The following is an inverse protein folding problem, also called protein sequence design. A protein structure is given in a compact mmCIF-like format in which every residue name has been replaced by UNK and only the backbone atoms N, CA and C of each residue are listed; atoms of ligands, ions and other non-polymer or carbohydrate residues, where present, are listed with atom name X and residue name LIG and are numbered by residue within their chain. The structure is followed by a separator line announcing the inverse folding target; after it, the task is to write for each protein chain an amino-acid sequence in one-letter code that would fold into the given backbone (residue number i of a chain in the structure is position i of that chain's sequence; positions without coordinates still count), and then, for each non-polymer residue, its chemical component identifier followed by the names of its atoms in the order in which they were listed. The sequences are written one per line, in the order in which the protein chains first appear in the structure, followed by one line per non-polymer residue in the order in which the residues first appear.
data_IF_949936753547
#
_entry.id   IF_949936753547
#
_cell.length_a   1.000
_cell.length_b   1.000
_cell.length_c   1.000
_cell.angle_alpha   90.00
_cell.angle_beta   90.00
_cell.angle_gamma   90.00
#
_symmetry.space_group_name_H-M   'P 1'
#
loop_
_entity.id
_entity.type
_entity.pdbx_description
1 polymer ?
#
# COMPACT_ATOMS: atom_id res chain seq x y z
N UNK A 1 -19.92 -4.44 27.60
CA UNK A 1 -18.74 -4.36 28.19
C UNK A 1 -17.48 -5.16 27.90
N UNK A 2 -16.54 -4.80 26.29
CA UNK A 2 -15.79 -5.25 26.17
C UNK A 2 -14.39 -5.17 26.71
N UNK A 3 -14.23 -6.31 28.17
CA UNK A 3 -12.64 -5.98 28.08
C UNK A 3 -11.65 -6.28 26.90
N UNK A 4 -10.83 -4.98 26.53
CA UNK A 4 -10.06 -5.08 25.51
C UNK A 4 -9.14 -6.27 26.14
N UNK A 5 -8.79 -7.10 25.28
CA UNK A 5 -8.24 -8.09 25.06
C UNK A 5 -6.39 -7.39 25.36
N UNK A 6 -6.00 -8.04 26.80
CA UNK A 6 -4.89 -7.11 26.91
C UNK A 6 -4.17 -7.09 25.91
N UNK A 7 -3.67 -5.77 25.20
CA UNK A 7 -2.74 -5.93 24.56
C UNK A 7 -0.99 -6.81 24.29
N UNK A 8 -0.49 -7.35 25.00
CA UNK A 8 0.17 -8.44 25.70
C UNK A 8 0.05 -9.64 24.36
N UNK A 9 1.61 -9.57 23.82
CA UNK A 9 1.97 -10.77 23.31
C UNK A 9 2.27 -11.88 24.32
N UNK A 10 1.35 -12.82 23.91
CA UNK A 10 1.59 -14.11 24.39
C UNK A 10 2.66 -15.36 23.90
N UNK A 11 2.42 -15.60 22.83
CA UNK A 11 3.29 -16.40 21.39
C UNK A 11 4.96 -15.58 21.69
N UNK A 12 4.12 -14.72 21.50
CA UNK A 12 5.80 -13.38 21.32
C UNK A 12 6.31 -12.79 22.76
N UNK A 13 5.77 -13.60 23.74
CA UNK A 13 5.99 -12.31 24.85
C UNK A 13 7.77 -12.25 25.67
N UNK A 14 8.22 -12.93 24.77
CA UNK A 14 9.91 -12.88 24.91
C UNK A 14 10.80 -12.37 23.73
N UNK A 15 9.77 -11.87 23.23
CA UNK A 15 10.43 -10.65 22.34
C UNK A 15 11.34 -9.66 23.18
N UNK A 16 12.79 -9.29 22.29
CA UNK A 16 13.46 -8.33 23.21
C UNK A 16 13.37 -7.55 21.73
N UNK A 17 12.75 -6.32 22.60
CA UNK A 17 12.73 -5.09 21.53
C UNK A 17 13.62 -3.92 22.08
N UNK A 18 14.69 -4.08 22.87
CA UNK A 18 15.68 -3.18 23.64
C UNK A 18 16.32 -2.86 21.89
N UNK A 19 16.72 -3.79 21.17
CA UNK A 19 17.78 -3.43 20.22
C UNK A 19 16.69 -2.10 19.33
N UNK A 20 15.88 -2.15 19.20
CA UNK A 20 14.81 -0.60 18.78
C UNK A 20 15.15 0.34 19.43
N UNK A 21 14.99 -0.08 20.58
CA UNK A 21 15.04 1.15 21.88
C UNK A 21 16.09 1.98 21.64
N UNK A 22 17.10 0.97 21.84
CA UNK A 22 18.45 1.72 22.23
C UNK A 22 19.10 2.66 20.96
N UNK A 23 18.73 2.61 19.94
CA UNK A 23 19.26 3.06 18.73
C UNK A 23 18.39 4.45 18.29
N UNK A 24 18.15 5.40 19.08
CA UNK A 24 17.80 6.85 18.75
C UNK A 24 19.54 7.56 18.13
N UNK A 25 20.12 7.74 17.26
CA UNK A 25 20.81 8.83 16.99
C UNK A 25 20.57 9.96 16.00
N UNK A 26 20.52 10.95 16.95
CA UNK A 26 21.27 12.72 16.64
C UNK A 26 21.31 12.74 14.74
N UNK A 27 20.31 13.16 14.39
CA UNK A 27 19.82 14.29 13.09
C UNK A 27 18.12 14.54 13.03
N UNK A 28 17.68 15.13 12.34
CA UNK A 28 16.38 15.35 11.62
C UNK A 28 15.88 13.96 11.25
N UNK A 29 15.91 12.80 11.59
CA UNK A 29 15.49 11.35 11.84
C UNK A 29 13.84 10.81 11.59
N UNK A 30 12.64 12.59 11.55
CA UNK A 30 11.62 12.21 11.89
C UNK A 30 10.66 11.86 10.80
N UNK A 31 10.36 11.00 10.85
CA UNK A 31 9.02 10.58 9.19
C UNK A 31 8.08 10.56 9.61
N UNK A 32 6.93 11.26 9.08
CA UNK A 32 5.61 11.73 8.95
C UNK A 32 4.48 10.29 8.99
N UNK A 33 3.79 9.11 9.42
CA UNK A 33 2.80 9.12 9.40
C UNK A 33 1.31 9.55 9.52
N UNK A 34 0.76 9.48 7.91
CA UNK A 34 -0.88 9.82 8.48
C UNK A 34 -1.79 9.02 9.19
N UNK A 35 -2.04 9.71 10.00
CA UNK A 35 -3.58 8.92 10.57
C UNK A 35 -4.65 8.99 9.50
N UNK A 36 -4.63 9.48 9.09
CA UNK A 36 -5.66 9.77 8.21
C UNK A 36 -5.09 10.03 6.50
N UNK A 37 -5.24 8.97 5.55
CA UNK A 37 -4.95 9.72 3.96
C UNK A 37 -5.97 10.85 3.17
N UNK A 38 -5.44 11.38 2.36
CA UNK A 38 -6.17 12.15 1.75
C UNK A 38 -7.19 11.60 0.76
N UNK A 39 -8.65 12.10 0.73
CA UNK A 39 -9.10 11.39 -0.08
C UNK A 39 -8.92 11.35 -1.79
N UNK A 40 -8.70 10.26 -2.24
CA UNK A 40 -8.05 10.13 -3.38
C UNK A 40 -8.33 11.00 -4.62
N UNK A 41 -9.52 11.57 -5.01
CA UNK A 41 -10.59 12.05 -5.82
C UNK A 41 -9.42 13.47 -4.82
N UNK A 42 -9.39 13.72 -4.22
CA UNK A 42 -9.05 15.48 -3.75
C UNK A 42 -7.70 15.71 -4.34
N UNK A 43 -6.88 14.45 -3.68
CA UNK A 43 -5.59 14.21 -4.10
C UNK A 43 -4.58 14.17 -5.36
N UNK A 44 -5.90 13.67 -6.34
CA UNK A 44 -6.62 12.95 -7.74
C UNK A 44 -5.85 14.85 -8.03
N UNK A 45 -7.14 16.10 -7.95
CA UNK A 45 -8.17 16.51 -8.75
C UNK A 45 -6.70 17.80 -8.30
N UNK A 46 -6.12 17.39 -7.13
CA UNK A 46 -5.32 18.70 -6.61
C UNK A 46 -3.61 18.30 -7.54
N UNK A 47 -3.27 17.16 -7.91
CA UNK A 47 -2.09 17.03 -8.85
C UNK A 47 -2.63 17.29 -10.33
N UNK A 48 -3.99 17.49 -10.68
CA UNK A 48 -4.42 17.68 -12.21
C UNK A 48 -4.12 19.45 -12.36
N UNK A 49 -4.54 19.61 -11.21
CA UNK A 49 -4.78 20.99 -11.13
C UNK A 49 -3.42 21.28 -10.87
N UNK A 50 -2.10 21.04 -9.91
CA UNK A 50 -0.77 21.45 -10.28
C UNK A 50 -0.37 21.54 -11.46
N UNK A 51 -0.41 20.30 -11.89
CA UNK A 51 0.39 19.97 -13.19
C UNK A 51 -0.20 21.12 -14.72
N UNK A 52 -1.47 21.75 -14.87
CA UNK A 52 -2.01 22.40 -15.48
C UNK A 52 -1.79 24.09 -15.32
N UNK A 53 -1.56 23.98 -13.87
CA UNK A 53 -0.84 25.56 -13.10
C UNK A 53 0.66 25.84 -14.37
N UNK A 54 1.50 24.54 -13.70
CA UNK A 54 2.76 24.63 -13.69
C UNK A 54 3.02 24.30 -15.34
N UNK A 55 2.55 23.99 -15.85
CA UNK A 55 2.72 24.46 -17.46
C UNK A 55 2.55 25.73 -18.04
N UNK A 56 1.05 25.88 -17.60
CA UNK A 56 0.64 27.73 -17.65
C UNK A 56 1.98 28.64 -17.64
N UNK A 57 2.36 28.17 -16.05
CA UNK A 57 3.66 29.36 -15.57
C UNK A 57 4.80 28.87 -16.48
N UNK A 58 4.55 27.74 -16.96
CA UNK A 58 6.12 27.64 -18.01
C UNK A 58 6.08 28.18 -19.22
N UNK A 59 4.86 27.87 -19.66
CA UNK A 59 4.64 28.90 -20.96
C UNK A 59 4.54 30.01 -20.88
N UNK A 60 3.79 30.85 -19.65
CA UNK A 60 4.04 32.46 -19.57
C UNK A 60 4.96 32.61 -19.83
N UNK A 61 6.43 32.38 -19.05
CA UNK A 61 7.79 32.31 -19.05
C UNK A 61 8.08 32.66 -20.49
N UNK A 62 7.62 31.06 -21.22
CA UNK A 62 8.28 30.89 -22.43
C UNK A 62 7.65 32.40 -23.60
N UNK A 63 6.86 32.97 -23.29
CA UNK A 63 5.88 33.50 -24.23
C UNK A 63 6.14 35.16 -23.78
N UNK A 64 6.27 35.82 -22.45
CA UNK A 64 7.15 36.92 -22.19
C UNK A 64 8.02 37.71 -22.83
N UNK A 65 9.31 36.91 -23.58
CA UNK A 65 9.95 37.54 -24.54
C UNK A 65 9.70 38.33 -25.90
N UNK A 66 8.55 37.60 -26.30
CA UNK A 66 7.71 37.73 -27.34
C UNK A 66 6.90 38.50 -27.26
N UNK A 67 6.30 39.04 -26.20
CA UNK A 67 5.20 40.06 -26.25
C UNK A 67 5.29 41.52 -26.69
N UNK A 68 5.11 41.89 -27.87
CA UNK A 68 5.05 43.10 -28.31
C UNK A 68 4.36 44.44 -28.15
N UNK A 69 3.50 44.15 -27.01
CA UNK A 69 2.75 45.02 -26.21
C UNK A 69 2.88 45.30 -24.86
N UNK A 70 2.86 45.64 -24.03
CA UNK A 70 2.24 46.08 -22.71
C UNK A 70 1.31 45.72 -21.80
N UNK A 71 0.64 45.52 -22.17
CA UNK A 71 -0.88 44.64 -21.87
C UNK A 71 -0.32 42.94 -22.31
N UNK A 72 0.25 42.61 -23.27
CA UNK A 72 0.44 41.11 -23.19
C UNK A 72 1.20 40.76 -22.23
N UNK A 73 2.38 41.58 -22.55
CA UNK A 73 3.45 41.65 -21.17
C UNK A 73 3.03 41.11 -19.29
N UNK A 74 1.98 42.18 -19.43
CA UNK A 74 1.36 42.32 -18.22
C UNK A 74 0.24 40.77 -17.74
N UNK A 75 -0.19 40.65 -19.10
CA UNK A 75 -0.97 38.80 -19.22
C UNK A 75 -0.40 37.86 -18.72
N UNK A 76 0.86 37.75 -19.77
CA UNK A 76 1.49 37.05 -19.81
C UNK A 76 2.40 36.56 -18.11
N UNK A 77 2.63 37.75 -17.72
CA UNK A 77 3.49 37.89 -16.47
C UNK A 77 2.66 37.42 -15.67
N UNK A 78 0.67 38.18 -15.10
CA UNK A 78 0.25 37.29 -14.27
C UNK A 78 -0.29 36.33 -14.18
N UNK A 79 -0.53 35.85 -15.62
CA UNK A 79 -0.86 33.84 -15.84
C UNK A 79 0.60 33.07 -15.15
N UNK A 80 1.88 33.55 -15.47
CA UNK A 80 2.81 33.13 -14.78
C UNK A 80 2.65 33.07 -13.29
N UNK A 81 2.21 34.23 -12.30
CA UNK A 81 2.61 34.53 -11.25
C UNK A 81 1.50 33.82 -10.52
N UNK A 82 0.29 33.77 -11.03
CA UNK A 82 -0.99 32.72 -11.29
C UNK A 82 -0.98 31.60 -10.73
N UNK A 83 -0.04 31.00 -12.19
CA UNK A 83 -0.04 29.47 -12.11
C UNK A 83 1.19 29.03 -10.35
N UNK A 84 1.88 29.79 -10.56
CA UNK A 84 3.47 29.25 -9.51
C UNK A 84 2.39 29.22 -8.33
N UNK A 85 1.61 30.34 -7.90
CA UNK A 85 0.60 30.61 -6.88
C UNK A 85 -0.03 29.36 -6.63
N UNK A 86 -1.11 28.81 -7.70
CA UNK A 86 -1.54 27.34 -7.77
C UNK A 86 -0.96 26.76 -7.19
N UNK A 87 0.19 26.53 -7.88
CA UNK A 87 0.83 25.30 -7.31
C UNK A 87 1.74 25.00 -6.00
N UNK A 88 2.35 26.43 -5.34
CA UNK A 88 2.56 26.42 -4.50
C UNK A 88 1.40 26.49 -3.39
N UNK A 89 0.05 26.94 -3.67
CA UNK A 89 -1.05 26.51 -2.44
C UNK A 89 -1.70 24.97 -2.77
N UNK A 90 -0.84 24.19 -3.46
CA UNK A 90 -1.59 22.59 -3.54
C UNK A 90 -0.36 22.31 -2.29
N UNK A 91 0.80 22.52 -3.06
CA UNK A 91 1.98 21.85 -1.86
C UNK A 91 1.46 22.54 -0.40
N UNK A 92 1.26 23.59 -0.15
CA UNK A 92 0.66 24.97 1.08
C UNK A 92 -0.22 23.57 1.74
N UNK A 93 -1.37 23.05 0.70
CA UNK A 93 -2.16 22.35 1.32
C UNK A 93 -1.96 20.82 2.05
N UNK A 94 -1.31 19.94 1.09
CA UNK A 94 -0.65 18.89 1.16
C UNK A 94 0.07 18.82 2.24
N UNK A 95 0.94 20.08 2.52
CA UNK A 95 1.81 20.29 3.52
C UNK A 95 0.69 20.58 5.38
N UNK A 96 -0.07 21.46 5.04
CA UNK A 96 -1.37 21.21 6.15
C UNK A 96 -1.72 20.25 6.55
N UNK A 97 -2.42 19.24 5.49
CA UNK A 97 -3.28 18.13 5.24
C UNK A 97 -1.45 17.24 6.17
N UNK A 98 -0.54 16.83 5.74
CA UNK A 98 0.12 16.43 6.60
C UNK A 98 0.73 17.23 8.01
N UNK A 99 0.73 18.07 8.44
CA UNK A 99 0.39 18.52 9.30
C UNK A 99 0.26 18.09 10.34
N UNK A 100 -1.86 18.73 10.00
CA UNK A 100 -2.83 18.28 10.51
C UNK A 100 -3.37 16.83 11.08
N UNK A 101 -3.18 15.63 10.43
CA UNK A 101 -3.19 14.44 10.57
C UNK A 101 -1.90 13.25 10.48
N UNK A 102 -0.27 13.91 10.45
CA UNK A 102 0.76 13.11 10.27
C UNK A 102 1.30 13.21 11.98
N UNK A 103 1.88 12.12 12.05
CA UNK A 103 2.31 11.85 13.46
C UNK A 103 4.06 11.62 12.98
N UNK A 104 4.65 12.57 13.97
CA UNK A 104 6.26 12.19 13.82
C UNK A 104 6.56 10.87 14.53
N UNK A 105 7.06 9.84 13.55
CA UNK A 105 7.51 8.10 14.12
C UNK A 105 8.98 8.43 13.48
N UNK A 106 9.77 7.45 13.95
CA UNK A 106 10.75 7.30 13.99
C UNK A 106 11.43 5.76 13.42
N UNK A 107 11.90 5.79 12.07
CA UNK A 107 11.94 4.53 11.08
C UNK A 107 13.13 3.61 12.16
N UNK A 108 12.80 2.60 12.57
CA UNK A 108 13.75 1.05 12.78
C UNK A 108 14.29 0.35 11.82
N UNK A 109 14.75 0.73 10.51
CA UNK A 109 14.95 -0.25 9.21
C UNK A 109 16.56 -0.52 9.56
N UNK A 110 17.73 0.39 10.50
CA UNK A 110 18.68 0.10 10.55
C UNK A 110 19.01 -1.06 12.02
N UNK A 111 17.98 -0.90 12.93
CA UNK A 111 18.07 -2.01 14.06
C UNK A 111 17.48 -3.02 13.80
N UNK A 112 16.24 -3.47 12.36
CA UNK A 112 16.30 -4.94 12.03
C UNK A 112 16.77 -6.03 12.43
N UNK A 113 18.39 -5.78 12.17
CA UNK A 113 19.56 -7.10 11.73
C UNK A 113 20.01 -7.28 13.49
N UNK A 114 20.19 -6.32 14.67
CA UNK A 114 20.61 -6.02 15.79
C UNK A 114 18.98 -7.11 16.69
N UNK A 115 17.75 -6.35 16.04
CA UNK A 115 16.70 -7.03 16.86
C UNK A 115 16.40 -8.48 15.93
N UNK A 116 16.47 -8.73 14.87
CA UNK A 116 16.60 -10.19 14.43
C UNK A 116 17.43 -11.38 15.36
N UNK A 117 18.78 -10.60 15.44
CA UNK A 117 19.61 -11.85 16.05
C UNK A 117 19.73 -11.50 17.70
N UNK A 118 18.94 -10.91 18.41
CA UNK A 118 18.72 -10.93 19.89
C UNK A 118 17.15 -12.23 20.22
N UNK A 119 16.72 -12.05 18.86
CA UNK A 119 15.20 -13.15 18.88
C UNK A 119 15.54 -13.78 18.13
N UNK A 120 16.26 -14.41 17.50
CA UNK A 120 16.19 -15.91 16.99
C UNK A 120 15.66 -15.86 15.74
N UNK A 121 15.72 -14.67 14.68
CA UNK A 121 15.20 -14.41 13.66
C UNK A 121 16.35 -13.94 13.05
N UNK A 122 16.27 -14.61 11.46
CA UNK A 122 16.89 -14.72 10.41
C UNK A 122 16.44 -12.97 9.87
N UNK A 123 17.70 -12.18 9.53
CA UNK A 123 16.97 -11.15 9.00
C UNK A 123 18.13 -10.77 7.36
N UNK A 124 17.21 -10.77 6.23
CA UNK A 124 17.92 -10.24 5.44
C UNK A 124 17.62 -8.77 4.24
N UNK A 125 18.06 -7.77 4.61
CA UNK A 125 18.17 -6.43 3.54
C UNK A 125 18.41 -6.53 2.40
N UNK A 126 18.66 -6.81 1.65
CA UNK A 126 18.77 -7.20 0.22
C UNK A 126 17.86 -7.58 -0.14
N UNK A 127 17.52 -7.04 -1.56
CA UNK A 127 16.67 -7.25 -2.22
C UNK A 127 16.49 -8.50 -2.76
N UNK A 128 16.09 -9.32 -3.05
CA UNK A 128 15.93 -10.68 -3.62
C UNK A 128 14.96 -11.30 -4.87
N UNK A 129 14.91 -11.36 -5.91
CA UNK A 129 13.40 -12.19 -6.72
C UNK A 129 13.13 -13.55 -6.25
N UNK A 130 12.16 -13.01 -5.61
CA UNK A 130 11.37 -14.12 -4.76
C UNK A 130 9.94 -14.68 -5.79
N UNK A 131 10.55 -16.23 -5.34
CA UNK A 131 9.48 -16.61 -6.19
C UNK A 131 8.50 -17.47 -5.24
N UNK A 132 8.70 -17.96 -4.02
CA UNK A 132 7.97 -18.70 -3.26
C UNK A 132 6.88 -18.34 -2.41
N UNK A 133 6.66 -16.90 -2.02
CA UNK A 133 4.90 -16.01 -2.03
C UNK A 133 4.60 -15.94 -3.64
N UNK A 134 3.16 -16.39 -3.39
CA UNK A 134 2.36 -16.40 -4.53
C UNK A 134 1.95 -14.91 -4.97
N UNK A 135 2.21 -14.51 -6.15
CA UNK A 135 1.94 -13.11 -6.71
C UNK A 135 0.65 -12.69 -6.55
N UNK A 136 0.29 -11.24 -6.19
CA UNK A 136 -0.48 -10.33 -5.64
C UNK A 136 -1.76 -10.80 -7.58
N UNK A 137 -2.58 -10.14 -6.94
CA UNK A 137 -3.51 -10.54 -8.06
C UNK A 137 -3.38 -9.41 -9.80
N UNK A 138 -3.64 -10.19 -10.68
CA UNK A 138 -2.45 -9.34 -11.93
C UNK A 138 -0.94 -8.98 -11.96
N UNK A 139 -0.39 -9.62 -10.98
CA UNK A 139 1.17 -9.39 -11.06
C UNK A 139 2.07 -10.84 -11.44
N UNK A 140 0.85 -11.58 -11.86
CA UNK A 140 1.55 -13.01 -12.20
C UNK A 140 2.79 -12.96 -13.81
N UNK A 141 2.85 -11.83 -14.27
CA UNK A 141 3.68 -11.59 -15.15
C UNK A 141 4.68 -10.71 -14.84
N UNK A 142 4.84 -10.27 -13.86
CA UNK A 142 5.93 -9.30 -13.33
C UNK A 142 6.62 -10.07 -12.38
N UNK A 143 8.01 -9.20 -12.23
CA UNK A 143 8.73 -9.93 -11.57
C UNK A 143 8.94 -9.34 -9.90
N UNK A 144 9.20 -10.41 -8.87
CA UNK A 144 8.31 -10.08 -7.51
C UNK A 144 9.94 -9.97 -6.82
N UNK A 145 10.11 -8.92 -6.24
CA UNK A 145 10.96 -8.57 -5.20
C UNK A 145 11.00 -8.50 -3.94
N UNK A 146 11.60 -8.86 -2.63
CA UNK A 146 11.59 -8.56 -1.70
C UNK A 146 12.75 -8.73 -1.42
N UNK A 147 12.95 -7.50 0.32
CA UNK A 147 14.25 -6.75 1.02
C UNK A 147 13.15 -6.93 2.34
N UNK A 148 14.30 -6.62 3.33
CA UNK A 148 14.11 -6.60 4.57
C UNK A 148 13.53 -7.96 5.02
N UNK A 149 13.73 -8.49 4.96
CA UNK A 149 12.99 -9.95 5.53
C UNK A 149 13.42 -10.45 6.40
N UNK A 150 12.65 -10.82 7.39
CA UNK A 150 12.82 -10.98 8.59
C UNK A 150 11.45 -12.55 8.93
N UNK A 151 12.31 -13.16 9.37
CA UNK A 151 11.58 -14.65 9.28
C UNK A 151 12.21 -15.15 10.95
N UNK A 152 11.47 -16.19 11.15
CA UNK A 152 12.14 -17.71 12.48
C UNK A 152 13.25 -18.10 11.79
N UNK A 153 14.08 -18.19 12.44
CA UNK A 153 15.87 -19.07 12.16
C UNK A 153 15.07 -20.37 12.44
N UNK A 154 16.05 -21.20 11.54
CA UNK A 154 15.62 -22.59 11.66
C UNK A 154 15.89 -22.76 13.52
N UNK A 155 14.79 -23.87 13.72
CA UNK A 155 15.09 -24.28 15.40
C UNK A 155 14.11 -23.15 15.87
N UNK A 156 14.44 -22.16 15.81
CA UNK A 156 13.33 -21.45 16.63
C UNK A 156 12.13 -21.50 17.17
N UNK A 157 11.86 -21.62 18.16
CA UNK A 157 10.49 -21.49 18.73
C UNK A 157 8.82 -20.99 18.12
N UNK A 158 9.82 -19.76 17.42
CA UNK A 158 8.49 -19.02 17.16
C UNK A 158 7.67 -20.11 15.53
N UNK A 159 6.29 -19.74 15.59
CA UNK A 159 5.63 -19.85 14.40
C UNK A 159 6.12 -19.31 13.51
N UNK A 160 6.00 -19.86 12.31
CA UNK A 160 5.83 -19.14 10.69
C UNK A 160 5.68 -18.46 10.40
N UNK A 161 6.30 -17.27 10.47
CA UNK A 161 6.35 -15.94 9.11
C UNK A 161 7.12 -15.19 8.76
N UNK A 162 6.69 -14.58 7.99
CA UNK A 162 7.61 -13.88 7.00
C UNK A 162 7.38 -12.37 7.49
N UNK A 163 7.81 -11.41 7.87
CA UNK A 163 7.73 -9.83 7.62
C UNK A 163 8.82 -9.53 6.62
N UNK A 164 8.33 -8.40 5.35
CA UNK A 164 9.35 -7.75 4.58
C UNK A 164 8.40 -6.51 3.80
N UNK A 165 9.13 -6.33 2.92
CA UNK A 165 9.11 -5.11 1.89
C UNK A 165 9.09 -5.68 0.77
N UNK A 166 8.06 -5.74 -0.22
CA UNK A 166 7.42 -6.45 -1.12
C UNK A 166 7.22 -5.35 -2.71
N UNK A 167 7.98 -5.31 -3.87
CA UNK A 167 7.78 -4.41 -4.55
C UNK A 167 7.69 -5.82 -5.91
N UNK A 168 6.92 -4.92 -6.99
CA UNK A 168 6.97 -5.98 -8.38
C UNK A 168 7.23 -4.83 -9.69
N UNK A 169 7.84 -5.30 -10.36
CA UNK A 169 8.36 -4.86 -12.23
C UNK A 169 8.28 -5.72 -12.77
N UNK A 170 8.21 -4.69 -13.96
CA UNK A 170 8.23 -5.39 -15.50
C UNK A 170 9.56 -6.34 -15.57
N UNK A 171 9.15 -7.46 -16.34
CA UNK A 171 10.80 -7.90 -16.42
C UNK A 171 12.03 -7.18 -17.51
N UNK A 172 13.21 -7.41 -16.53
CA UNK A 172 14.07 -6.44 -17.03
C UNK A 172 15.27 -7.01 -17.87
N UNK A 173 15.93 -6.32 -19.23
CA UNK A 173 17.05 -7.47 -19.93
C UNK A 173 18.14 -7.78 -18.56
N UNK A 174 18.75 -9.02 -18.64
CA UNK A 174 19.21 -9.79 -17.81
C UNK A 174 20.49 -8.78 -17.14
N UNK A 175 21.21 -7.95 -18.20
CA UNK A 175 22.33 -7.12 -18.14
C UNK A 175 21.55 -5.67 -17.45
N UNK A 176 20.68 -5.89 -17.13
CA UNK A 176 20.00 -4.45 -16.11
C UNK A 176 20.85 -4.57 -15.19
N UNK A 177 21.65 -3.20 -14.33
CA UNK A 177 22.37 -2.86 -13.01
C UNK A 177 20.95 -1.75 -12.66
N UNK A 178 20.06 -1.93 -11.67
CA UNK A 178 19.25 -0.65 -11.08
C UNK A 178 20.54 0.19 -10.25
N UNK A 179 19.94 1.46 -10.73
CA UNK A 179 21.14 2.54 -9.82
C UNK A 179 20.14 3.47 -9.55
N UNK A 180 20.25 4.29 -8.39
CA UNK A 180 19.61 5.39 -7.67
C UNK A 180 18.67 6.39 -9.11
N UNK A 181 19.40 6.46 -9.80
CA UNK A 181 19.17 7.09 -11.43
C UNK A 181 18.36 6.61 -11.88
N UNK A 182 18.31 5.22 -12.23
CA UNK A 182 17.90 4.28 -12.86
C UNK A 182 17.17 2.75 -12.26
N UNK A 183 16.02 3.39 -11.25
CA UNK A 183 15.86 2.17 -10.17
C UNK A 183 15.02 1.39 -11.58
N UNK A 184 14.24 0.36 -11.02
CA UNK A 184 13.33 -0.88 -11.78
C UNK A 184 12.41 -0.14 -12.15
N UNK A 185 11.82 -0.62 -13.29
CA UNK A 185 10.41 0.23 -13.46
C UNK A 185 9.46 -0.87 -12.68
N UNK A 186 8.80 -0.28 -11.08
CA UNK A 186 7.84 -0.91 -10.46
C UNK A 186 6.83 -0.54 -11.27
N UNK A 187 6.09 -1.35 -11.27
CA UNK A 187 4.64 -1.58 -11.39
C UNK A 187 3.55 -1.17 -10.00
N UNK A 188 4.34 -2.16 -9.19
CA UNK A 188 2.96 -1.96 -7.66
C UNK A 188 4.72 -2.10 -6.71
N UNK A 189 4.37 -0.81 -5.93
CA UNK A 189 4.92 -0.95 -4.35
C UNK A 189 4.09 -1.49 -3.85
N UNK A 190 3.92 -2.61 -3.63
CA UNK A 190 3.26 -3.51 -2.59
C UNK A 190 3.27 -2.75 -0.97
N UNK A 191 4.53 -2.57 -0.50
CA UNK A 191 5.23 -2.17 0.10
C UNK A 191 5.75 -2.75 1.24
N UNK A 192 5.49 -2.34 2.97
CA UNK A 192 5.68 -3.73 3.70
C UNK A 192 4.59 -4.55 4.04
N UNK A 193 4.76 -6.01 4.40
CA UNK A 193 3.77 -6.64 4.42
C UNK A 193 4.51 -8.31 5.53
N UNK A 194 3.47 -8.84 6.17
CA UNK A 194 3.07 -9.76 6.87
C UNK A 194 2.95 -10.92 6.33
N UNK A 195 3.30 -12.33 6.07
CA UNK A 195 2.97 -13.24 5.64
C UNK A 195 2.75 -14.26 6.25
N UNK A 196 1.76 -14.93 6.54
CA UNK A 196 1.47 -16.11 7.68
C UNK A 196 1.31 -17.40 6.81
N UNK A 197 1.89 -18.33 7.03
CA UNK A 197 1.56 -19.32 5.81
C UNK A 197 0.19 -20.14 6.83
N UNK A 198 -0.69 -20.79 5.57
CA UNK A 198 -1.97 -21.32 5.90
C UNK A 198 -1.79 -23.03 5.66
N UNK A 199 -2.69 -23.94 6.57
CA UNK A 199 -2.47 -25.16 6.52
C UNK A 199 -2.56 -25.47 4.70
N UNK A 200 -3.52 -24.94 3.95
CA UNK A 200 -3.88 -25.59 3.21
C UNK A 200 -3.93 -24.27 1.96
N UNK A 201 -4.72 -24.51 0.95
CA UNK A 201 -4.83 -23.34 -0.34
C UNK A 201 -6.27 -23.00 -0.10
N UNK A 202 -6.38 -21.80 -0.52
CA UNK A 202 -7.67 -20.95 0.03
C UNK A 202 -8.02 -20.03 -1.45
N UNK A 203 -9.33 -20.10 -1.84
CA UNK A 203 -9.79 -19.08 -2.40
C UNK A 203 -9.14 -18.22 -1.96
N UNK A 204 -9.06 -16.32 -2.84
CA UNK A 204 -8.56 -15.16 -3.12
C UNK A 204 -9.33 -14.57 -2.16
N UNK A 205 -8.64 -13.95 -1.32
CA UNK A 205 -9.92 -13.08 -0.36
C UNK A 205 -8.97 -11.83 0.02
N UNK A 206 -9.73 -10.51 -0.33
CA UNK A 206 -8.75 -9.54 0.03
C UNK A 206 -9.92 -8.61 0.80
N UNK A 207 -9.01 -8.03 2.03
CA UNK A 207 -10.20 -7.35 3.23
C UNK A 207 -9.48 -5.52 2.39
N UNK A 208 -10.49 -4.72 1.60
CA UNK A 208 -9.50 -3.62 1.48
C UNK A 208 -10.21 -2.48 2.19
N UNK A 209 -8.67 -1.77 3.27
CA UNK A 209 -9.57 -0.91 3.79
C UNK A 209 -10.19 0.53 2.53
N UNK A 210 -10.78 1.33 3.41
CA UNK A 210 -11.10 2.66 2.39
C UNK A 210 -10.52 3.07 1.46
N UNK A 211 -9.28 3.68 2.39
CA UNK A 211 -7.84 3.83 1.50
C UNK A 211 -7.19 3.40 0.36
N UNK A 212 -7.52 2.09 0.21
CA UNK A 212 -6.94 0.74 -1.02
C UNK A 212 -7.85 1.16 -1.57
N UNK A 213 -9.01 1.87 -1.47
CA UNK A 213 -10.27 1.48 -2.84
C UNK A 213 -10.09 2.43 -4.19
N UNK A 214 -9.21 3.59 -3.79
CA UNK A 214 -9.15 3.95 -5.15
C UNK A 214 -7.68 4.13 -5.54
N UNK A 215 -7.08 3.20 -5.55
CA UNK A 215 -5.48 2.94 -5.64
C UNK A 215 -5.38 0.92 -6.08
N UNK A 216 -6.40 0.27 -5.61
CA UNK A 216 -6.20 -0.89 -5.86
C UNK A 216 -6.64 -1.27 -7.48
N UNK A 217 -6.01 -2.16 -8.12
CA UNK A 217 -6.01 -2.66 -8.98
C UNK A 217 -7.42 -3.74 -9.08
N UNK A 218 -7.56 -4.13 -8.30
CA UNK A 218 -8.83 -5.40 -8.27
C UNK A 218 -9.91 -5.02 -8.27
N UNK A 219 -10.40 -5.67 -8.99
CA UNK A 219 -12.12 -5.23 -9.34
C UNK A 219 -12.85 -5.28 -8.48
N UNK A 220 -13.85 -4.15 -8.32
CA UNK A 220 -14.78 -4.19 -7.05
C UNK A 220 -15.72 -4.64 -7.41
N UNK A 221 -16.03 -4.85 -8.31
CA UNK A 221 -17.53 -5.67 -8.73
C UNK A 221 -17.81 -6.88 -8.11
N UNK A 222 -16.64 -7.34 -7.65
CA UNK A 222 -16.55 -8.97 -6.84
C UNK A 222 -16.12 -8.63 -5.42
N UNK A 223 -17.29 -7.36 -5.11
CA UNK A 223 -17.84 -7.11 -3.84
C UNK A 223 -18.24 -7.22 -2.84
N UNK A 224 -18.11 -8.47 -1.64
CA UNK A 224 -19.45 -9.40 -1.03
C UNK A 224 -19.17 -8.45 0.53
N UNK A 225 -20.25 -8.44 0.74
CA UNK A 225 -21.01 -7.43 2.44
C UNK A 225 -20.97 -8.89 2.83
N UNK A 226 -20.03 -8.28 4.01
CA UNK A 226 -20.20 -9.67 5.11
C UNK A 226 -21.28 -9.04 6.69
N UNK A 227 -21.94 -7.96 6.56
CA UNK A 227 -22.84 -7.01 7.42
C UNK A 227 -22.13 -5.76 7.67
N UNK A 228 -23.25 -4.95 8.04
CA UNK A 228 -22.93 -3.21 8.68
C UNK A 228 -21.43 -2.85 9.19
N UNK A 229 -21.30 -3.16 10.15
CA UNK A 229 -19.99 -3.34 11.10
C UNK A 229 -18.61 -3.06 10.19
N UNK A 230 -18.59 -4.72 9.69
CA UNK A 230 -17.86 -4.94 9.08
C UNK A 230 -17.35 -4.56 7.44
N UNK A 231 -18.45 -3.94 6.65
CA UNK A 231 -18.35 -3.37 5.80
C UNK A 231 -17.82 -1.71 5.93
N UNK A 232 -18.19 -0.95 7.18
CA UNK A 232 -17.26 0.48 7.54
C UNK A 232 -15.96 0.17 7.58
N UNK A 233 -15.38 -0.69 7.91
CA UNK A 233 -14.27 -0.99 8.13
C UNK A 233 -13.06 -1.53 7.33
N UNK A 234 -13.68 -2.37 6.60
CA UNK A 234 -13.19 -3.39 5.15
C UNK A 234 -14.25 -3.82 4.26
N UNK A 235 -13.68 -3.60 2.75
CA UNK A 235 -14.27 -3.87 1.86
C UNK A 235 -13.94 -5.18 1.51
N UNK A 236 -14.79 -6.41 1.65
CA UNK A 236 -14.29 -7.71 0.89
C UNK A 236 -14.28 -8.07 -0.20
N UNK A 237 -13.43 -8.29 -1.15
CA UNK A 237 -13.42 -9.13 -2.34
C UNK A 237 -13.27 -10.10 -2.40
N UNK A 238 -14.02 -10.64 -3.16
CA UNK A 238 -13.92 -12.49 -3.75
C UNK A 238 -14.01 -12.64 -5.27
N UNK A 239 -13.28 -13.94 -5.51
CA UNK A 239 -14.02 -14.18 -7.04
C UNK A 239 -15.30 -14.62 -7.50
N UNK A 240 -16.06 -14.38 -7.95
CA UNK A 240 -17.31 -14.46 -8.56
C UNK A 240 -17.40 -15.96 -8.04
N UNK A 241 -18.58 -16.26 -7.18
CA UNK A 241 -18.66 -17.71 -7.12
C UNK A 241 -18.58 -18.24 -5.87
N UNK A 242 -17.71 -17.65 -5.23
CA UNK A 242 -16.08 -18.10 -3.77
C UNK A 242 -17.36 -16.99 -2.57
N UNK A 243 -17.95 -16.64 -2.59
CA UNK A 243 -18.65 -15.94 -1.11
C UNK A 243 -19.48 -16.50 -0.63
N UNK A 244 -19.69 -18.14 -1.05
CA UNK A 244 -20.52 -19.03 0.54
C UNK A 244 -18.37 -19.63 1.08
N UNK A 245 -17.78 -19.30 -0.09
CA UNK A 245 -16.00 -20.10 0.56
C UNK A 245 -15.90 -18.68 1.66
N UNK A 246 -15.94 -17.64 1.27
CA UNK A 246 -15.55 -16.19 1.80
C UNK A 246 -16.43 -15.87 3.26
N UNK A 247 -17.55 -16.79 3.85
CA UNK A 247 -18.43 -16.96 4.36
C UNK A 247 -18.18 -17.85 5.65
N UNK A 248 -17.51 -19.21 5.03
CA UNK A 248 -17.10 -20.21 5.82
C UNK A 248 -15.79 -19.82 6.49
N UNK A 249 -14.85 -19.02 5.76
CA UNK A 249 -13.57 -18.46 6.22
C UNK A 249 -13.62 -17.45 7.42
N UNK A 250 -14.51 -16.55 7.37
CA UNK A 250 -14.81 -15.60 7.87
C UNK A 250 -15.83 -15.80 8.88
N UNK A 251 -15.29 -16.66 9.54
CA UNK A 251 -16.52 -16.87 10.75
C UNK A 251 -16.70 -15.41 11.41
N UNK A 252 -18.01 -15.27 12.43
CA UNK A 252 -17.69 -13.83 13.09
C UNK A 252 -16.48 -14.15 14.44
N UNK A 253 -16.08 -14.89 14.73
CA UNK A 253 -15.14 -14.90 15.08
C UNK A 253 -13.62 -14.44 14.76
N UNK A 254 -13.33 -14.91 13.41
CA UNK A 254 -12.47 -14.13 12.58
C UNK A 254 -12.49 -12.72 11.96
N UNK A 255 -13.89 -12.17 12.09
CA UNK A 255 -13.97 -11.37 11.46
C UNK A 255 -14.20 -10.11 12.66
N UNK A 256 -14.59 -10.67 13.79
CA UNK A 256 -14.18 -10.02 14.94
C UNK A 256 -12.35 -10.07 15.36
N UNK A 257 -12.23 -10.59 15.24
CA UNK A 257 -9.96 -10.39 15.08
C UNK A 257 -9.80 -9.53 14.03
N UNK A 258 -9.99 -9.74 13.04
CA UNK A 258 -9.67 -8.36 12.10
C UNK A 258 -10.05 -7.24 12.35
N UNK A 259 -11.10 -6.81 12.89
CA UNK A 259 -11.54 -5.64 13.18
C UNK A 259 -10.90 -5.23 14.47
N UNK A 260 -10.95 -5.92 15.38
CA UNK A 260 -10.46 -5.63 16.26
C UNK A 260 -8.68 -4.93 16.44
N UNK A 261 -7.81 -6.10 15.61
CA UNK A 261 -6.53 -5.83 15.39
C UNK A 261 -6.40 -5.18 14.11
N UNK A 262 -6.77 -5.86 12.79
CA UNK A 262 -5.81 -5.18 11.92
C UNK A 262 -6.89 -4.12 11.43
N UNK A 263 -8.48 -4.15 12.12
CA UNK A 263 -8.90 -3.10 10.93
C UNK A 263 -8.76 -1.96 12.33
N UNK A 264 -9.34 -1.28 13.67
CA UNK A 264 -8.34 -0.66 14.33
C UNK A 264 -7.47 -0.06 14.17
N UNK A 265 -6.12 -1.00 13.47
CA UNK A 265 -5.00 -0.46 13.34
C UNK A 265 -4.45 -0.05 11.68
N UNK A 266 -5.40 -0.04 10.98
CA UNK A 266 -5.69 0.30 9.37
C UNK A 266 -4.64 -0.69 8.86
N UNK A 267 -4.71 -1.73 9.32
CA UNK A 267 -4.13 -2.89 8.68
C UNK A 267 -4.74 -3.65 7.07
N UNK A 268 -4.64 -3.55 5.91
CA UNK A 268 -5.69 -4.59 5.01
C UNK A 268 -4.86 -5.82 4.88
N UNK A 269 -5.92 -6.78 4.83
CA UNK A 269 -5.67 -8.43 4.63
C UNK A 269 -6.10 -8.60 3.22
N UNK A 270 -5.25 -10.16 2.82
CA UNK A 270 -5.13 -11.00 1.49
C UNK A 270 -4.73 -12.30 2.07
N UNK A 271 -5.73 -12.85 1.03
CA UNK A 271 -5.77 -14.31 1.31
C UNK A 271 -5.09 -14.87 -0.05
N UNK A 272 -4.13 -15.30 -0.44
CA UNK A 272 -3.76 -15.38 -1.48
C UNK A 272 -2.75 -17.09 -1.32
N UNK A 273 -3.43 -17.88 -2.12
CA UNK A 273 -3.16 -19.13 -2.06
C UNK A 273 -3.06 -20.07 -0.83
N UNK A 274 -1.93 -20.41 -0.65
CA UNK A 274 -1.25 -20.42 1.32
C UNK A 274 -0.96 -19.96 1.84
N UNK A 275 -1.39 -18.78 1.79
CA UNK A 275 -0.30 -17.15 2.89
C UNK A 275 -1.94 -16.65 3.04
N UNK A 276 -2.03 -15.87 4.63
CA UNK A 276 -2.55 -14.68 4.70
C UNK A 276 -1.71 -13.10 4.69
N UNK A 277 -1.56 -12.44 4.03
CA UNK A 277 -0.95 -11.36 3.81
C UNK A 277 -1.69 -10.53 4.91
N UNK A 278 -1.03 -9.77 5.79
CA UNK A 278 -1.57 -8.23 6.09
C UNK A 278 -0.44 -7.28 5.63
N UNK A 279 -0.95 -6.14 5.00
CA UNK A 279 -0.57 -4.90 4.23
C UNK A 279 -0.42 -3.62 5.66
N UNK A 280 0.81 -3.41 5.73
CA UNK A 280 1.12 -2.03 6.37
C UNK A 280 0.16 -0.85 6.42
N UNK A 281 0.18 0.23 6.75
CA UNK A 281 -0.93 1.25 7.12
C UNK A 281 0.00 2.08 6.59
N UNK A 282 -0.42 2.88 5.34
CA UNK A 282 0.03 3.83 4.18
C UNK A 282 0.85 4.60 4.83
N UNK A 283 2.06 4.67 4.46
CA UNK A 283 3.42 5.42 5.05
C UNK A 283 3.54 6.19 3.74
N UNK A 284 4.22 7.84 3.85
CA UNK A 284 4.94 8.52 2.71
C UNK A 284 6.02 8.14 2.53
N UNK A 285 6.96 7.89 3.95
CA UNK A 285 8.12 6.53 3.67
C UNK A 285 7.77 5.22 3.76
N UNK A 286 7.44 4.66 2.25
CA UNK A 286 6.78 3.49 1.92
C UNK A 286 7.73 2.69 2.36
N UNK A 287 8.90 2.41 2.36
CA UNK A 287 10.31 1.39 3.23
C UNK A 287 10.60 2.00 3.87
N UNK A 288 9.92 2.54 4.99
CA UNK A 288 9.99 2.51 6.69
C UNK A 288 9.37 1.70 7.35
N UNK A 289 9.65 1.16 8.42
CA UNK A 289 9.18 0.67 9.63
C UNK A 289 9.18 1.07 10.74
N UNK A 290 8.48 1.69 11.23
CA UNK A 290 8.55 1.90 13.35
C UNK A 290 8.31 -0.05 14.07
N UNK A 291 8.72 0.74 14.93
CA UNK A 291 9.00 0.01 16.19
C UNK A 291 7.39 -0.77 16.58
N UNK A 292 6.36 0.34 16.84
CA UNK A 292 4.81 -0.18 17.11
C UNK A 292 4.44 -1.27 16.02
N UNK A 293 4.71 -0.54 14.63
CA UNK A 293 3.98 -1.50 13.59
C UNK A 293 4.46 -2.76 13.75
N UNK A 294 6.15 -3.14 14.14
CA UNK A 294 6.83 -4.17 14.12
C UNK A 294 5.95 -4.98 15.71
N UNK A 295 5.83 -4.46 16.70
CA UNK A 295 4.97 -4.78 17.59
C UNK A 295 3.39 -5.40 17.33
N UNK A 296 2.96 -4.78 16.15
CA UNK A 296 1.59 -5.05 15.90
C UNK A 296 1.35 -5.66 15.07
N UNK A 297 2.74 -6.31 14.23
CA UNK A 297 2.21 -7.24 13.17
C UNK A 297 2.78 -8.64 13.80
N UNK A 298 3.81 -8.81 15.35
CA UNK A 298 3.41 -10.04 16.03
C UNK A 298 2.03 -10.33 16.55
N UNK A 299 1.67 -9.12 16.73
CA UNK A 299 -0.31 -8.95 17.77
C UNK A 299 -1.01 -9.93 16.84
N UNK A 300 -0.56 -9.25 15.45
CA UNK A 300 -1.69 -9.92 14.11
C UNK A 300 -1.47 -11.21 13.89
N UNK A 301 -0.32 -11.86 13.73
CA UNK A 301 -0.11 -12.71 13.41
C UNK A 301 -0.15 -14.04 14.67
N UNK A 302 0.03 -13.69 16.20
CA UNK A 302 -0.98 -14.56 17.21
C UNK A 302 -2.14 -14.53 17.10
N UNK A 303 -3.08 -13.28 17.14
CA UNK A 303 -4.40 -13.60 17.26
C UNK A 303 -5.36 -13.78 15.91
N UNK A 304 -4.96 -12.87 14.83
CA UNK A 304 -5.83 -13.09 13.36
C UNK A 304 -5.77 -14.16 12.96
N UNK A 305 -4.60 -14.96 13.22
CA UNK A 305 -4.13 -16.12 12.13
C UNK A 305 -4.88 -17.21 12.84
N UNK A 306 -4.63 -17.53 14.02
CA UNK A 306 -5.01 -18.38 14.75
C UNK A 306 -6.18 -18.94 14.36
N UNK A 307 -7.27 -17.66 14.45
CA UNK A 307 -9.09 -18.27 13.73
C UNK A 307 -8.92 -18.58 12.59
N UNK A 308 -8.47 -17.80 11.68
CA UNK A 308 -8.71 -18.23 9.92
C UNK A 308 -8.06 -19.48 9.95
N UNK A 309 -6.93 -19.97 10.74
CA UNK A 309 -6.12 -21.23 10.47
C UNK A 309 -7.18 -22.28 10.76
N UNK A 310 -7.49 -22.20 12.00
CA UNK A 310 -8.83 -23.27 12.57
C UNK A 310 -9.87 -23.18 11.36
N UNK A 311 -10.46 -22.50 10.71
CA UNK A 311 -10.95 -22.38 9.76
C UNK A 311 -10.50 -22.98 8.26
N UNK A 312 -9.21 -22.95 7.68
CA UNK A 312 -8.45 -22.98 7.05
C UNK A 312 -7.98 -24.52 6.79
N UNK A 313 -7.99 -25.04 8.13
CA UNK A 313 -7.56 -26.47 8.21
C UNK A 313 -9.08 -27.46 7.64
N UNK A 314 -9.86 -26.96 8.13
CA UNK A 314 -11.29 -27.79 7.79
C UNK A 314 -11.85 -27.30 5.96
N UNK A 315 -11.63 -26.22 5.28
CA UNK A 315 -11.78 -26.16 3.79
C UNK A 315 -11.46 -27.08 2.60
N UNK A 316 -12.55 -27.11 2.25
CA UNK A 316 -12.24 -27.74 1.02
C UNK A 316 -13.17 -27.33 0.27
N UNK A 317 -12.75 -26.89 -1.34
CA UNK A 317 -13.38 -26.07 -2.33
C UNK A 317 -14.23 -27.08 -3.36
N UNK A 318 -15.78 -27.56 -2.40
CA UNK A 318 -16.94 -28.40 -3.20
C UNK A 318 -16.59 -28.13 -5.05
N UNK A 319 -16.47 -27.99 -5.06
CA UNK A 319 -15.91 -27.92 -7.04
C UNK A 319 -15.04 -28.92 -7.32
N UNK A 320 -13.85 -29.30 -6.39
CA UNK A 320 -12.72 -30.46 -6.65
C UNK A 320 -13.39 -31.69 -6.28
N UNK A 321 -14.37 -31.62 -5.35
CA UNK A 321 -14.72 -32.86 -5.16
C UNK A 321 -14.06 -33.50 -3.61
N UNK A 322 -12.76 -33.87 -4.14
CA UNK A 322 -12.04 -34.03 -2.97
C UNK A 322 -10.86 -33.51 -2.54
N UNK A 323 -11.12 -33.42 -0.79
CA UNK A 323 -10.26 -32.76 0.07
C UNK A 323 -8.66 -32.41 0.26
N UNK A 324 -8.50 -33.85 -0.45
CA UNK A 324 -6.70 -34.03 -0.14
C UNK A 324 -6.02 -33.70 -1.08
N UNK A 325 -6.62 -33.11 -2.11
CA UNK A 325 -5.78 -32.61 -3.10
C UNK A 325 -5.50 -31.34 -2.91
N UNK A 326 -5.75 -30.95 -1.87
CA UNK A 326 -5.04 -28.89 -1.29
C UNK A 326 -5.22 -28.12 -2.53
N UNK A 327 -6.16 -27.98 -3.22
CA UNK A 327 -6.52 -27.19 -4.62
C UNK A 327 -7.67 -26.16 -4.27
N UNK A 328 -7.58 -24.93 -5.16
CA UNK A 328 -8.80 -24.14 -5.33
C UNK A 328 -9.11 -24.14 -7.00
N UNK A 329 -9.97 -24.24 -7.39
CA UNK A 329 -9.78 -24.47 -8.93
C UNK A 329 -9.50 -22.77 -9.68
N UNK A 330 -9.13 -23.09 -10.99
CA UNK A 330 -8.53 -21.01 -10.97
C UNK A 330 -9.31 -20.17 -10.89
N UNK A 331 -11.09 -20.77 -10.96
CA UNK A 331 -11.66 -19.36 -10.55
C UNK A 331 -11.48 -18.90 -9.56
N UNK A 332 -11.22 -19.57 -8.56
CA UNK A 332 -11.24 -18.82 -7.02
C UNK A 332 -9.47 -18.53 -6.91
N UNK A 333 -8.95 -18.85 -7.81
CA UNK A 333 -7.41 -18.36 -7.52
C UNK A 333 -6.91 -16.90 -6.77
N UNK A 334 -7.73 -16.10 -7.55
CA UNK A 334 -7.46 -14.71 -8.32
C UNK A 334 -8.72 -13.68 -8.10
N UNK A 335 -8.87 -12.68 -7.69
CA UNK A 335 -9.74 -12.31 -8.47
C UNK A 335 -9.81 -11.19 -9.78
N UNK A 336 -10.67 -10.56 -10.39
CA UNK A 336 -10.36 -10.07 -11.35
C UNK A 336 -9.67 -8.62 -11.05
N UNK A 337 -8.50 -8.10 -11.89
CA UNK A 337 -8.48 -6.82 -11.92
C UNK A 337 -8.83 -6.19 -13.03
N UNK A 338 -8.84 -4.40 -12.78
CA UNK A 338 -9.13 -3.45 -13.58
C UNK A 338 -7.93 -2.99 -13.98
N UNK A 339 -8.19 -1.69 -14.66
CA UNK A 339 -6.85 -1.05 -15.11
C UNK A 339 -6.70 0.25 -14.23
N UNK A 340 -6.10 0.99 -13.37
CA UNK A 340 -5.89 1.38 -12.75
C UNK A 340 -6.33 2.73 -13.07
N UNK A 341 -6.83 3.51 -12.47
CA UNK A 341 -7.39 4.93 -12.52
C UNK A 341 -6.03 6.11 -12.57
N UNK A 342 -4.99 5.97 -12.53
CA UNK A 342 -3.94 6.31 -13.22
C UNK A 342 -4.21 6.87 -14.71
N UNK A 343 -5.20 6.44 -15.63
CA UNK A 343 -5.34 6.42 -16.40
C UNK A 343 -6.33 8.01 -16.74
N UNK A 344 -7.05 8.10 -15.17
CA UNK A 344 -7.63 9.69 -15.56
C UNK A 344 -6.48 10.76 -15.33
N UNK A 345 -5.43 10.41 -14.46
CA UNK A 345 -4.74 11.78 -14.77
C UNK A 345 -3.68 11.47 -16.04
N UNK A 346 -3.56 10.67 -17.02
CA UNK A 346 -2.66 10.59 -17.99
C UNK A 346 -4.02 11.28 -19.07
N UNK A 347 -5.02 10.63 -19.15
CA UNK A 347 -6.41 11.13 -20.07
C UNK A 347 -7.00 12.16 -19.83
N UNK A 348 -6.98 12.97 -18.47
CA UNK A 348 -7.08 14.26 -18.25
C UNK A 348 -6.00 15.61 -18.02
N UNK A 349 -5.52 15.05 -17.07
CA UNK A 349 -4.05 16.00 -16.77
C UNK A 349 -3.19 16.26 -18.15
N UNK A 350 -2.85 15.00 -19.00
CA UNK A 350 -2.23 16.04 -20.03
C UNK A 350 -2.77 16.73 -21.25
N UNK A 351 -3.86 16.14 -21.82
CA UNK A 351 -4.65 17.35 -22.34
C UNK A 351 -5.06 18.57 -22.04
N UNK A 352 -5.34 18.53 -20.61
CA UNK A 352 -5.38 20.08 -19.57
C UNK A 352 -3.42 20.69 -19.65
N UNK A 353 -2.50 19.86 -19.57
CA UNK A 353 -1.56 20.42 -19.36
C UNK A 353 -1.07 21.16 -20.75
N UNK A 354 -2.17 20.76 -21.75
CA UNK A 354 -1.48 21.48 -22.76
C UNK A 354 -2.49 22.37 -23.51
N UNK A 355 -3.84 22.24 -23.02
CA UNK A 355 -5.26 23.13 -23.13
C UNK A 355 -4.95 24.23 -22.17
N UNK A 356 -4.40 24.49 -21.38
CA UNK A 356 -4.53 25.31 -20.44
C UNK A 356 -3.43 26.30 -21.10
N UNK A 357 -1.96 26.37 -21.34
CA UNK A 357 -1.30 27.36 -21.74
C UNK A 357 -1.45 27.45 -23.16
N UNK A 358 -2.01 26.38 -23.95
CA UNK A 358 -3.04 27.37 -25.49
C UNK A 358 -4.20 28.44 -25.52
N UNK A 359 -5.03 28.02 -24.28
CA UNK A 359 -6.22 28.78 -24.35
C UNK A 359 -5.61 30.43 -23.56
N UNK A 360 -4.44 30.30 -22.64
CA UNK A 360 -3.95 31.48 -22.40
C UNK A 360 -3.42 32.44 -23.24
N UNK A 361 -2.62 31.37 -24.48
CA UNK A 361 -1.40 32.24 -25.44
C UNK A 361 -2.90 32.85 -26.14
N UNK A 362 -3.81 31.89 -26.53
CA UNK A 362 -5.06 32.32 -27.59
C UNK A 362 -5.61 33.65 -26.86
N UNK A 363 -5.79 33.93 -25.80
CA UNK A 363 -6.23 35.00 -25.11
C UNK A 363 -5.32 36.27 -24.72
N UNK A 364 -4.25 36.40 -24.87
CA UNK A 364 -3.01 36.67 -24.49
C UNK A 364 -2.50 37.48 -25.84
N UNK A 365 -2.76 36.64 -27.23
CA UNK A 365 -3.01 37.31 -28.58
C UNK A 365 -3.97 38.42 -28.71
N UNK A 366 -5.25 38.69 -28.19
CA UNK A 366 -6.01 39.49 -28.43
C UNK A 366 -5.96 40.48 -26.96
N UNK A 367 -4.57 40.32 -26.12
CA UNK A 367 -4.64 41.72 -24.76
C UNK A 367 -3.81 42.63 -25.79
N UNK A 368 -4.31 43.99 -25.76
CA UNK A 368 -3.66 45.18 -26.20
C UNK A 368 -2.83 45.75 -25.21
#
# INVERSE_FOLDING_TARGET
MNSRRDDALHVFEHLDFTPLEVSLPRGPGWSWRLSRAMPAWLDTVSVVVAMAAGSTAIFALVMLPGADTGGRRLFYALCGVAGVLLVLAVIAGHMGWNRRYGRRVVPVNPELAAFAAANGLDYHATSVVDTSLPPAAGQDANVQRVSMRLRPAEGSPWPPFEIGYRIFHRPVPPDFVPTEKRPYPITIDYGWYVAVPLPRRLPHIALLRRSELSDTNLDLHARYSMGIEFDQTFTLLCPPGYERDALYLFTPDVMAAMLDDAGALQWGAEVLDDRLFFRFPESPLRSAIVEEDLRRAFLLIERTTAELRTQAERYSDSRIGERTLDRVTDAGRRVGTRVRPTMVIAGVGLPLMVLAPFAMVMVGAFAA
#
